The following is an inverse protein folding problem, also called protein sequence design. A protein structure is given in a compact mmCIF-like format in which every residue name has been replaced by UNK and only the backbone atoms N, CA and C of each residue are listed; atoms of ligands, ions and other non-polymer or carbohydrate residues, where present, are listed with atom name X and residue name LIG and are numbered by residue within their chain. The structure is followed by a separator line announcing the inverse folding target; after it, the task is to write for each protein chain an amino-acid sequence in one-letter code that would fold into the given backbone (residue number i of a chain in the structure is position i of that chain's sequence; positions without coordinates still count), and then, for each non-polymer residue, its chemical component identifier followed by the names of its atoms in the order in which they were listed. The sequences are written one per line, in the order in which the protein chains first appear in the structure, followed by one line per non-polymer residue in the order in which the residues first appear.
data_IF_697675978161
#
_entry.id   IF_697675978161
#
_cell.length_a   1.000
_cell.length_b   1.000
_cell.length_c   1.000
_cell.angle_alpha   90.00
_cell.angle_beta   90.00
_cell.angle_gamma   90.00
#
_symmetry.space_group_name_H-M   'P 1'
#
loop_
_entity.id
_entity.type
_entity.pdbx_description
1 polymer ?
#
# COMPACT_ATOMS: atom_id res chain seq x y z
N UNK A 1 -2.16 -31.58 34.11
CA UNK A 1 -2.80 -31.82 32.25
C UNK A 1 -3.96 -30.85 32.04
N UNK A 2 -4.48 -30.30 33.31
CA UNK A 2 -6.20 -29.51 32.47
C UNK A 2 -5.42 -28.41 32.28
N UNK A 3 -4.18 -27.74 31.96
CA UNK A 3 -4.06 -26.28 31.52
C UNK A 3 -3.19 -26.32 29.99
N UNK A 4 -3.05 -27.78 29.71
CA UNK A 4 -2.63 -27.72 28.40
C UNK A 4 -3.78 -28.23 27.36
N UNK A 5 -4.55 -28.90 27.87
CA UNK A 5 -6.28 -29.24 27.19
C UNK A 5 -6.66 -27.53 27.08
N UNK A 6 -7.02 -26.74 27.62
CA UNK A 6 -6.97 -25.70 27.06
C UNK A 6 -6.53 -24.85 26.31
N UNK A 7 -5.39 -24.63 26.03
CA UNK A 7 -4.52 -24.02 25.04
C UNK A 7 -4.30 -24.88 23.66
N UNK A 8 -4.54 -26.34 23.72
CA UNK A 8 -5.20 -27.12 22.40
C UNK A 8 -6.40 -26.60 22.09
N UNK A 9 -7.88 -26.48 22.90
CA UNK A 9 -8.78 -25.44 22.39
C UNK A 9 -8.71 -24.24 22.09
N UNK A 10 -7.80 -24.02 22.12
CA UNK A 10 -7.76 -22.03 21.90
C UNK A 10 -7.03 -22.58 20.35
N UNK A 11 -5.94 -23.12 20.40
CA UNK A 11 -5.67 -23.17 19.12
C UNK A 11 -6.53 -23.69 17.84
N UNK A 12 -7.23 -24.84 18.15
CA UNK A 12 -7.93 -25.33 17.43
C UNK A 12 -8.80 -24.37 17.01
N UNK A 13 -9.63 -23.53 18.12
CA UNK A 13 -10.41 -22.37 17.48
C UNK A 13 -9.85 -21.81 16.71
N UNK A 14 -8.77 -21.08 16.81
CA UNK A 14 -7.76 -20.40 15.84
C UNK A 14 -7.55 -20.39 14.47
N UNK A 15 -7.04 -21.89 14.41
CA UNK A 15 -7.26 -22.28 13.11
C UNK A 15 -8.37 -22.22 12.34
N UNK A 16 -9.20 -23.07 13.34
CA UNK A 16 -10.45 -23.10 12.48
C UNK A 16 -11.12 -21.43 12.13
N UNK A 17 -11.15 -20.20 13.22
CA UNK A 17 -11.31 -19.13 12.40
C UNK A 17 -10.50 -18.38 11.66
N UNK A 18 -9.13 -18.93 11.32
CA UNK A 18 -8.09 -18.57 10.23
C UNK A 18 -8.93 -19.16 9.31
N UNK A 19 -9.20 -20.41 9.24
CA UNK A 19 -9.47 -20.97 7.93
C UNK A 19 -10.87 -20.44 7.10
N UNK A 20 -11.51 -20.51 8.12
CA UNK A 20 -13.23 -19.88 7.88
C UNK A 20 -12.52 -18.27 6.67
N UNK A 21 -11.60 -17.64 7.41
CA UNK A 21 -11.15 -16.14 6.96
C UNK A 21 -10.44 -16.17 5.81
N UNK A 22 -10.23 -17.45 5.66
CA UNK A 22 -9.21 -17.75 4.40
C UNK A 22 -10.45 -18.22 3.08
N UNK A 23 -11.74 -18.36 3.43
CA UNK A 23 -12.41 -19.13 2.70
C UNK A 23 -12.56 -21.07 2.31
N UNK A 24 -12.09 -21.60 3.41
CA UNK A 24 -12.07 -22.59 3.36
C UNK A 24 -12.95 -23.38 4.38
N UNK A 25 -13.89 -24.53 4.11
CA UNK A 25 -14.48 -25.06 5.12
C UNK A 25 -16.03 -24.51 5.39
N UNK A 26 -16.51 -23.13 4.41
CA UNK A 26 -17.71 -22.47 4.98
C UNK A 26 -18.72 -23.32 4.47
N UNK A 27 -18.87 -24.70 3.94
CA UNK A 27 -20.34 -24.95 4.01
C UNK A 27 -20.78 -25.74 5.03
N UNK A 28 -20.23 -25.47 6.21
CA UNK A 28 -20.56 -25.75 7.87
C UNK A 28 -20.88 -24.63 8.23
N UNK A 29 -20.75 -23.48 7.67
CA UNK A 29 -21.44 -21.80 8.30
C UNK A 29 -22.65 -21.93 8.19
N UNK A 30 -22.89 -21.10 9.22
CA UNK A 30 -24.78 -20.47 9.40
C UNK A 30 -24.56 -19.14 8.31
N UNK A 31 -25.70 -18.27 7.44
CA UNK A 31 -25.89 -17.64 7.02
C UNK A 31 -25.39 -16.00 7.85
N UNK A 32 -25.56 -16.06 8.75
CA UNK A 32 -25.19 -14.63 10.03
C UNK A 32 -23.64 -14.94 10.12
N UNK A 33 -22.60 -16.40 10.70
CA UNK A 33 -21.86 -16.54 10.45
C UNK A 33 -20.48 -16.12 9.53
N UNK A 34 -21.47 -16.00 7.95
CA UNK A 34 -21.02 -16.05 6.56
C UNK A 34 -20.83 -14.19 6.38
N UNK A 35 -22.27 -13.92 6.89
CA UNK A 35 -21.94 -12.38 6.76
C UNK A 35 -21.44 -11.88 8.21
N UNK A 36 -20.67 -12.12 9.03
CA UNK A 36 -19.84 -11.81 10.14
C UNK A 36 -18.32 -11.96 9.37
N UNK A 37 -18.28 -12.89 8.97
CA UNK A 37 -16.17 -13.03 8.19
C UNK A 37 -16.90 -12.24 6.90
N UNK A 38 -17.66 -11.94 5.90
CA UNK A 38 -17.50 -10.79 4.78
C UNK A 38 -17.46 -9.33 5.89
N UNK A 39 -18.25 -9.18 6.55
CA UNK A 39 -18.23 -7.39 7.41
C UNK A 39 -16.93 -7.53 8.03
N UNK A 40 -16.28 -8.66 8.34
CA UNK A 40 -14.98 -8.37 8.96
C UNK A 40 -14.01 -8.37 7.74
N UNK A 41 -14.16 -8.89 7.36
CA UNK A 41 -12.83 -8.79 6.09
C UNK A 41 -12.95 -7.57 5.46
N UNK A 42 -14.12 -7.06 4.72
CA UNK A 42 -14.43 -5.69 4.21
C UNK A 42 -14.00 -4.81 5.08
N UNK A 43 -14.13 -4.38 6.12
CA UNK A 43 -13.72 -3.62 7.31
C UNK A 43 -12.21 -3.62 7.41
N UNK A 44 -11.48 -5.13 7.54
CA UNK A 44 -10.28 -4.92 7.22
C UNK A 44 -9.47 -4.31 6.31
N UNK A 45 -10.21 -4.83 5.09
CA UNK A 45 -8.88 -4.30 4.45
C UNK A 45 -9.36 -2.76 4.13
N UNK A 46 -10.98 -1.74 4.09
CA UNK A 46 -11.02 -0.92 4.24
C UNK A 46 -9.50 -0.13 4.81
N UNK A 47 -9.56 -0.96 6.06
CA UNK A 47 -8.13 -0.34 7.03
C UNK A 47 -7.00 -0.20 6.45
N UNK A 48 -6.24 -1.34 6.28
CA UNK A 48 -5.60 -1.67 5.05
C UNK A 48 -5.12 -0.74 3.72
N UNK A 49 -5.88 -0.97 3.41
CA UNK A 49 -5.98 0.31 2.15
C UNK A 49 -5.20 1.98 2.64
N UNK A 50 -6.68 2.00 3.45
CA UNK A 50 -6.58 3.53 3.73
C UNK A 50 -4.90 3.62 4.43
N UNK A 51 -4.55 3.00 5.54
CA UNK A 51 -2.72 2.63 5.64
C UNK A 51 -1.91 2.80 4.57
N UNK A 52 -2.06 2.36 4.17
CA UNK A 52 -1.56 2.07 2.74
C UNK A 52 -0.97 3.55 2.03
N UNK A 53 -2.37 4.01 1.95
CA UNK A 53 -2.71 5.12 0.90
C UNK A 53 -1.93 6.34 2.14
N UNK A 54 -1.73 6.20 3.41
CA UNK A 54 -1.35 7.41 3.76
C UNK A 54 -0.12 7.60 4.34
N UNK A 55 0.52 6.18 4.58
CA UNK A 55 2.11 5.53 4.29
C UNK A 55 2.90 6.32 2.59
N UNK A 56 2.14 6.08 1.70
CA UNK A 56 2.31 6.38 0.43
C UNK A 56 2.62 7.84 0.02
N UNK A 57 1.47 8.70 0.95
CA UNK A 57 1.13 9.71 0.95
C UNK A 57 2.21 10.80 1.37
N UNK A 58 2.79 10.16 2.58
CA UNK A 58 3.87 10.65 3.42
C UNK A 58 5.18 10.45 2.56
N UNK A 59 5.53 9.30 2.37
CA UNK A 59 6.61 9.00 1.63
C UNK A 59 6.57 10.06 0.14
N UNK A 60 5.75 9.96 -0.58
CA UNK A 60 5.44 10.95 -1.65
C UNK A 60 5.92 12.58 -1.67
N UNK A 61 5.43 13.17 0.18
CA UNK A 61 5.60 14.15 0.31
C UNK A 61 7.52 14.28 0.72
N UNK A 62 8.43 13.24 1.49
CA UNK A 62 9.09 13.16 1.85
C UNK A 62 10.36 13.45 0.58
N UNK A 63 10.11 12.47 -0.70
CA UNK A 63 10.79 12.14 -2.07
C UNK A 63 10.42 14.07 -2.27
N UNK A 64 9.47 14.51 -2.40
CA UNK A 64 8.71 15.97 -2.96
C UNK A 64 10.02 17.31 -2.00
N UNK A 65 9.84 16.91 -0.91
CA UNK A 65 11.21 17.64 -0.36
C UNK A 65 12.00 17.45 -0.61
N UNK A 66 12.69 16.30 -0.74
CA UNK A 66 14.21 15.91 -1.12
C UNK A 66 14.25 16.38 -2.25
N UNK A 67 13.37 16.29 -3.27
CA UNK A 67 13.97 16.62 -4.21
C UNK A 67 14.03 18.34 -4.63
N UNK A 68 12.99 18.95 -4.14
CA UNK A 68 13.31 20.68 -3.59
C UNK A 68 14.59 21.02 -2.98
N UNK A 69 15.16 20.10 -1.95
CA UNK A 69 16.46 20.42 -1.30
C UNK A 69 17.74 20.67 -2.98
N UNK A 70 17.36 19.41 -3.14
CA UNK A 70 18.39 18.84 -4.62
C UNK A 70 18.45 19.80 -5.52
N UNK A 71 17.13 20.51 -6.09
CA UNK A 71 17.05 21.57 -6.68
C UNK A 71 17.87 22.64 -6.73
N UNK A 72 18.26 22.93 -5.19
CA UNK A 72 18.53 24.13 -4.64
C UNK A 72 19.77 23.97 -4.69
N UNK A 73 20.48 22.84 -4.24
CA UNK A 73 21.84 22.73 -3.80
C UNK A 73 22.47 22.62 -5.46
N UNK A 74 22.07 22.02 -6.58
CA UNK A 74 22.14 21.91 -8.02
C UNK A 74 22.45 23.44 -8.53
N UNK A 75 21.57 24.12 -8.27
CA UNK A 75 21.31 25.69 -8.69
C UNK A 75 22.82 26.60 -7.99
N UNK A 76 23.06 26.21 -6.97
CA UNK A 76 23.89 27.07 -6.29
C UNK A 76 25.03 26.42 -6.62
N UNK A 77 25.50 25.02 -7.37
CA UNK A 77 26.35 24.66 -7.52
C UNK A 77 26.59 25.07 -8.86
N UNK A 78 25.83 25.05 -9.54
CA UNK A 78 25.74 25.30 -11.11
C UNK A 78 26.03 27.01 -11.79
N UNK A 79 25.99 28.13 -10.55
CA UNK A 79 26.27 29.07 -10.21
C UNK A 79 27.71 29.32 -9.75
N UNK A 80 28.36 28.09 -9.02
CA UNK A 80 29.92 28.01 -8.89
C UNK A 80 30.66 27.55 -10.08
N UNK A 81 29.89 26.98 -10.72
CA UNK A 81 30.65 25.72 -11.79
C UNK A 81 30.72 26.43 -13.67
N UNK A 82 30.15 28.14 -13.49
CA UNK A 82 29.97 28.50 -14.90
C UNK A 82 29.43 28.22 -16.00
N UNK A 83 27.88 28.05 -15.39
CA UNK A 83 27.14 28.36 -16.10
C UNK A 83 26.61 26.77 -17.51
N UNK A 84 27.82 25.85 -17.33
CA UNK A 84 27.68 24.48 -18.14
C UNK A 84 26.62 23.65 -17.76
N UNK A 85 26.09 23.53 -16.80
CA UNK A 85 25.28 22.61 -15.76
C UNK A 85 23.81 23.54 -15.94
N UNK A 86 23.63 25.24 -16.74
CA UNK A 86 21.69 25.65 -17.09
C UNK A 86 21.37 24.71 -18.30
N UNK A 87 21.79 24.64 -18.94
CA UNK A 87 21.33 23.47 -20.34
C UNK A 87 20.49 22.39 -19.32
N UNK A 88 21.79 21.44 -18.77
CA UNK A 88 20.93 20.28 -17.83
C UNK A 88 19.84 20.45 -16.99
N UNK A 89 19.94 21.73 -16.19
CA UNK A 89 18.65 21.99 -15.15
C UNK A 89 17.69 22.31 -16.54
N UNK A 90 17.60 23.13 -17.21
CA UNK A 90 16.25 23.32 -18.06
C UNK A 90 15.95 21.86 -18.61
N UNK A 91 16.36 20.75 -19.10
CA UNK A 91 15.84 19.43 -19.54
C UNK A 91 14.80 19.19 -18.34
N UNK A 92 15.65 18.89 -17.08
CA UNK A 92 14.53 18.55 -16.14
C UNK A 92 13.52 19.25 -15.50
N UNK A 93 13.27 20.51 -15.82
CA UNK A 93 12.30 21.23 -15.33
C UNK A 93 11.12 20.82 -16.08
N UNK A 94 11.67 20.46 -17.71
CA UNK A 94 10.30 20.41 -18.94
C UNK A 94 9.98 18.68 -18.58
N UNK A 95 10.58 18.08 -17.92
CA UNK A 95 10.03 16.54 -17.67
C UNK A 95 9.33 16.59 -16.45
N UNK A 96 9.70 17.17 -15.66
CA UNK A 96 8.61 17.53 -14.36
C UNK A 96 7.02 17.94 -14.67
N UNK A 97 7.50 19.11 -15.53
CA UNK A 97 6.07 19.83 -15.89
C UNK A 97 5.10 18.43 -16.53
N UNK A 98 5.76 18.02 -17.35
CA UNK A 98 4.75 16.60 -17.88
C UNK A 98 3.86 15.48 -16.92
N UNK A 99 5.02 15.15 -15.98
CA UNK A 99 4.49 14.27 -14.99
C UNK A 99 3.37 14.78 -14.52
N UNK A 100 3.79 16.20 -13.49
CA UNK A 100 2.74 16.74 -12.80
C UNK A 100 1.61 17.00 -13.49
N UNK A 101 1.32 17.26 -14.42
CA UNK A 101 0.05 17.61 -16.00
C UNK A 101 -0.59 16.14 -15.50
N UNK A 102 0.20 14.75 -16.09
CA UNK A 102 -0.27 13.54 -15.74
C UNK A 102 -0.97 13.06 -14.59
N UNK A 103 -0.98 13.83 -13.32
CA UNK A 103 -0.91 13.93 -12.03
C UNK A 103 -2.46 14.35 -11.32
N UNK A 104 -2.70 15.38 -12.23
CA UNK A 104 -3.63 16.36 -12.32
C UNK A 104 -5.00 16.02 -12.60
N UNK A 105 -5.16 15.32 -13.84
CA UNK A 105 -6.09 14.50 -15.43
C UNK A 105 -5.81 13.10 -15.03
N UNK A 106 -5.68 12.35 -14.06
CA UNK A 106 -6.33 11.05 -13.51
C UNK A 106 -7.11 11.36 -12.48
N UNK A 107 -7.99 11.02 -13.20
CA UNK A 107 -9.14 10.67 -12.28
C UNK A 107 -9.32 9.41 -11.43
N UNK A 108 -8.61 9.41 -10.27
CA UNK A 108 -7.93 8.62 -9.59
C UNK A 108 -9.03 7.02 -9.39
N UNK A 109 -9.15 6.64 -10.38
CA UNK A 109 -9.46 5.03 -10.17
C UNK A 109 -8.80 4.30 -9.62
N UNK A 110 -10.08 3.52 -8.98
CA UNK A 110 -9.81 2.80 -8.10
C UNK A 110 -8.51 1.72 -7.97
N UNK A 111 -7.40 1.94 -6.74
CA UNK A 111 -6.21 1.94 -7.53
C UNK A 111 -6.54 -0.10 -6.89
N UNK A 112 -6.78 -1.19 -7.88
CA UNK A 112 -6.99 -2.35 -8.15
C UNK A 112 -5.26 -2.40 -7.28
N UNK A 113 -5.30 -2.96 -5.69
CA UNK A 113 -4.19 -3.44 -5.49
C UNK A 113 -4.31 -4.63 -5.70
N UNK A 114 -2.86 -5.33 -6.62
CA UNK A 114 -2.77 -6.66 -6.92
C UNK A 114 -2.76 -8.02 -5.82
N UNK A 115 -3.63 -7.46 -4.76
CA UNK A 115 -3.37 -8.39 -3.63
C UNK A 115 -4.38 -9.79 -3.75
N UNK A 116 -3.45 -10.82 -4.21
CA UNK A 116 -3.99 -11.90 -4.75
C UNK A 116 -4.77 -12.76 -3.50
N UNK A 117 -5.68 -12.93 -2.95
CA UNK A 117 -6.41 -13.27 -1.83
C UNK A 117 -6.89 -15.11 -2.83
N UNK A 118 -5.81 -15.78 -3.30
CA UNK A 118 -6.15 -16.74 -3.29
C UNK A 118 -4.49 -18.06 -2.91
N UNK A 119 -4.84 -19.17 -2.84
CA UNK A 119 -3.77 -20.06 -3.08
C UNK A 119 -2.71 -19.73 -3.88
N UNK A 120 -1.43 -19.08 -4.10
CA UNK A 120 -0.41 -18.99 -4.64
C UNK A 120 -0.08 -20.76 -5.43
N UNK A 121 0.06 -20.33 -6.49
CA UNK A 121 0.17 -21.88 -7.31
C UNK A 121 1.84 -22.22 -6.79
N UNK A 122 2.18 -23.41 -6.62
CA UNK A 122 3.30 -23.92 -6.07
C UNK A 122 3.51 -24.80 -7.44
N UNK A 123 4.87 -23.80 -8.09
CA UNK A 123 5.89 -24.18 -9.42
C UNK A 123 6.79 -25.06 -8.81
#
# INVERSE_FOLDING_TARGET
MIGTENMFKKIEFLEVSKRKLLGQGLGSCSVEELQEIGSQLEQSLKNIRARKAQLFKEQIQQLKVKERMLLEDNRQLCEKCGGSGKLWQQSLTKQRNAINDSAQNKQCSEVVTELFIGLPQSH
#
